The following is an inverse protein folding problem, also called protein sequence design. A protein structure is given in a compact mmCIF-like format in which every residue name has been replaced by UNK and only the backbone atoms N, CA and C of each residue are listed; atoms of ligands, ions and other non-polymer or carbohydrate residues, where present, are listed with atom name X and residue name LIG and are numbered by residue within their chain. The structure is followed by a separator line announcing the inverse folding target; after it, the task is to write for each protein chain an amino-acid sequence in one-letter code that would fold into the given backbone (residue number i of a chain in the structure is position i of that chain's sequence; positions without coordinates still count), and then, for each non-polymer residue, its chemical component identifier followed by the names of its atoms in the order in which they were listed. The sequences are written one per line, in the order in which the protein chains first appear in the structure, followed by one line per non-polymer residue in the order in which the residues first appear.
data_IF_647775864973
#
_entry.id   IF_647775864973
#
_cell.length_a   1.000
_cell.length_b   1.000
_cell.length_c   1.000
_cell.angle_alpha   90.00
_cell.angle_beta   90.00
_cell.angle_gamma   90.00
#
_symmetry.space_group_name_H-M   'P 1'
#
loop_
_entity.id
_entity.type
_entity.pdbx_description
1 polymer ?
#
# COMPACT_ATOMS: atom_id res chain seq x y z
N UNK A 1 -16.88 -3.93 -7.46
CA UNK A 1 -16.00 -2.47 -6.43
C UNK A 1 -15.60 -3.09 -5.64
N UNK A 2 -13.93 -3.87 -5.48
CA UNK A 2 -13.46 -4.02 -4.72
C UNK A 2 -13.08 -2.27 -3.68
N UNK A 3 -13.49 -2.95 -2.34
CA UNK A 3 -13.37 -1.59 -1.13
C UNK A 3 -11.98 -1.05 -0.91
N UNK A 4 -11.71 -0.03 -0.39
CA UNK A 4 -10.54 0.19 0.23
C UNK A 4 -10.53 0.06 1.74
N UNK A 5 -9.34 -0.70 2.09
CA UNK A 5 -8.69 -1.87 3.66
C UNK A 5 -8.23 -0.94 4.26
N UNK A 6 -8.38 -0.42 5.27
CA UNK A 6 -7.41 0.50 6.02
C UNK A 6 -6.19 -0.06 6.14
N UNK A 7 -5.09 0.23 5.84
CA UNK A 7 -3.80 -0.22 6.25
C UNK A 7 -3.33 -0.82 7.57
N UNK A 8 -2.61 -2.29 7.98
CA UNK A 8 -2.12 -1.86 9.41
C UNK A 8 -1.26 -0.93 9.44
N UNK A 9 -1.11 -1.21 11.06
CA UNK A 9 0.44 -0.22 11.39
C UNK A 9 1.00 -1.13 12.10
N UNK A 10 2.79 -0.71 12.18
CA UNK A 10 3.40 -1.59 13.19
C UNK A 10 3.12 -0.51 14.07
N UNK A 11 3.55 -2.11 15.18
CA UNK A 11 3.81 -1.91 16.67
C UNK A 11 4.97 -1.42 17.12
N UNK A 12 5.64 -0.30 17.48
CA UNK A 12 6.49 0.46 17.78
C UNK A 12 7.26 -0.44 19.05
N UNK A 13 8.43 -0.86 18.36
CA UNK A 13 9.58 -1.97 19.62
C UNK A 13 10.45 -1.29 19.28
N UNK A 14 11.68 -1.65 20.29
CA UNK A 14 12.87 -0.98 20.77
C UNK A 14 13.91 -1.92 19.46
N UNK A 15 13.30 -3.25 19.64
CA UNK A 15 14.37 -4.29 19.03
C UNK A 15 13.39 -5.07 18.24
N UNK A 16 14.13 -4.95 16.54
CA UNK A 16 13.39 -5.94 15.80
C UNK A 16 12.80 -7.41 16.48
N UNK A 17 12.23 -8.39 15.87
CA UNK A 17 11.75 -9.43 16.67
C UNK A 17 12.54 -10.33 15.88
N UNK A 18 12.69 -11.40 16.51
CA UNK A 18 13.64 -12.40 15.73
C UNK A 18 13.13 -14.10 15.62
N UNK A 19 13.52 -14.60 15.19
CA UNK A 19 13.32 -16.07 14.93
C UNK A 19 12.33 -16.59 13.58
N UNK A 20 12.07 -17.79 12.87
CA UNK A 20 11.60 -18.70 11.91
C UNK A 20 10.24 -17.80 11.71
N UNK A 21 9.08 -17.27 12.26
CA UNK A 21 8.32 -16.76 12.25
C UNK A 21 8.15 -15.32 11.76
N UNK A 22 9.23 -15.05 11.37
CA UNK A 22 9.45 -13.41 11.26
C UNK A 22 10.16 -13.14 9.76
N UNK A 23 9.51 -12.49 9.18
CA UNK A 23 10.33 -11.31 8.03
C UNK A 23 10.39 -10.08 7.99
N UNK A 24 11.55 -9.80 7.42
CA UNK A 24 11.68 -8.53 7.53
C UNK A 24 12.45 -7.60 6.18
N UNK A 25 11.63 -6.75 6.21
CA UNK A 25 11.38 -6.33 4.76
C UNK A 25 11.97 -4.33 5.08
N UNK A 26 12.63 -3.88 4.02
CA UNK A 26 12.84 -2.46 4.38
C UNK A 26 11.89 -1.63 4.79
N UNK A 27 12.40 -0.87 5.52
CA UNK A 27 11.58 0.39 5.69
C UNK A 27 11.28 1.49 5.04
N UNK A 28 10.67 1.74 3.50
CA UNK A 28 10.63 2.96 3.12
C UNK A 28 9.94 4.31 3.45
N UNK A 29 10.56 5.05 3.39
CA UNK A 29 9.89 6.78 3.73
C UNK A 29 9.66 7.23 2.43
N UNK A 30 7.76 7.12 2.70
CA UNK A 30 7.03 7.52 1.48
C UNK A 30 5.35 7.55 1.76
N UNK A 31 4.44 7.54 1.28
CA UNK A 31 3.29 7.82 1.31
C UNK A 31 2.67 6.32 1.43
N UNK A 32 2.25 5.55 2.28
CA UNK A 32 1.34 4.26 1.95
C UNK A 32 -0.01 4.40 1.17
N UNK A 33 -0.02 3.31 0.02
CA UNK A 33 -0.40 3.88 -0.62
C UNK A 33 -1.49 2.32 -1.19
N UNK A 34 -2.45 2.06 -1.30
CA UNK A 34 -3.30 0.72 -1.55
C UNK A 34 -3.33 1.21 -3.18
N UNK A 35 -3.18 0.30 -4.05
CA UNK A 35 -3.46 0.27 -5.30
C UNK A 35 -4.81 -0.70 -5.67
N UNK A 36 -5.72 -0.74 -6.09
CA UNK A 36 -6.78 -1.14 -5.91
C UNK A 36 -7.39 -1.78 -7.60
N UNK A 37 -6.90 -2.75 -7.97
CA UNK A 37 -7.01 -3.83 -9.39
C UNK A 37 -8.48 -3.98 -9.84
N UNK A 38 -9.19 -3.52 -10.09
CA UNK A 38 -10.40 -4.42 -10.68
C UNK A 38 -10.86 -4.11 -11.81
N UNK A 39 -11.15 -5.10 -12.75
CA UNK A 39 -12.07 -4.79 -14.59
C UNK A 39 -10.70 -4.28 -15.12
N UNK A 40 -9.72 -4.29 -15.29
CA UNK A 40 -8.73 -3.77 -16.63
C UNK A 40 -8.52 -2.41 -15.90
N UNK A 41 -8.88 -1.75 -14.56
CA UNK A 41 -8.68 -0.20 -13.75
C UNK A 41 -8.32 -0.27 -12.66
N UNK A 42 -7.14 0.56 -12.36
CA UNK A 42 -6.67 0.71 -10.72
C UNK A 42 -6.73 1.84 -10.19
N UNK A 43 -6.65 2.15 -9.30
CA UNK A 43 -6.79 3.43 -8.63
C UNK A 43 -5.89 3.20 -7.41
N UNK A 44 -5.30 4.33 -7.17
CA UNK A 44 -4.19 4.53 -6.43
C UNK A 44 -5.10 5.42 -5.07
N UNK A 45 -5.26 4.74 -3.22
CA UNK A 45 -5.63 5.48 -1.90
C UNK A 45 -4.88 5.59 -1.31
N UNK A 46 -4.58 6.66 -0.45
CA UNK A 46 -3.86 6.78 0.31
C UNK A 46 -4.05 6.40 1.51
N UNK A 47 -3.09 6.14 2.57
CA UNK A 47 -3.51 5.82 3.75
C UNK A 47 -4.86 5.85 4.46
N UNK A 48 -5.25 7.75 4.20
CA UNK A 48 -6.43 8.08 5.28
C UNK A 48 -7.23 7.93 3.92
N UNK A 49 -7.76 7.44 2.85
CA UNK A 49 -8.67 7.03 2.19
C UNK A 49 -9.04 8.07 0.64
N UNK A 50 -7.80 8.61 0.72
CA UNK A 50 -8.14 9.61 -0.50
C UNK A 50 -7.45 9.52 -1.76
N UNK A 51 -7.91 9.45 -3.02
CA UNK A 51 -7.31 8.88 -4.46
C UNK A 51 -6.65 9.93 -4.54
N UNK A 52 -5.21 8.99 -5.09
CA UNK A 52 -4.09 10.03 -5.56
C UNK A 52 -3.65 9.61 -7.25
N UNK A 53 -5.01 8.58 -7.75
CA UNK A 53 -4.79 8.03 -8.92
C UNK A 53 -4.32 9.27 -10.11
N UNK A 54 -4.94 10.46 -9.64
CA UNK A 54 -3.96 11.20 -11.02
C UNK A 54 -2.97 11.89 -10.55
N UNK A 55 -2.34 11.66 -9.24
CA UNK A 55 -1.07 11.66 -8.79
C UNK A 55 0.26 10.82 -9.32
N UNK A 56 -0.63 9.52 -9.10
CA UNK A 56 0.25 8.18 -8.97
C UNK A 56 0.29 7.60 -10.94
N UNK A 57 -0.41 8.39 -11.83
CA UNK A 57 -1.10 8.18 -13.07
C UNK A 57 0.07 7.23 -13.40
N UNK A 58 1.01 7.02 -13.85
CA UNK A 58 2.21 5.83 -14.11
C UNK A 58 1.73 5.19 -13.70
N UNK A 59 1.93 5.00 -11.98
CA UNK A 59 1.40 3.36 -11.27
C UNK A 59 0.38 3.18 -11.47
N UNK A 60 -0.61 3.73 -11.78
CA UNK A 60 -2.36 3.08 -12.08
C UNK A 60 -1.93 3.03 -13.57
N UNK A 61 -1.19 3.29 -14.37
CA UNK A 61 -1.35 2.99 -16.12
C UNK A 61 -1.12 1.57 -16.29
N UNK A 62 0.55 1.36 -15.38
CA UNK A 62 1.18 0.15 -15.47
C UNK A 62 0.69 -1.14 -14.32
N UNK A 63 -0.27 -1.17 -13.49
CA UNK A 63 -1.39 -1.41 -12.23
C UNK A 63 -2.62 -1.85 -13.72
N UNK A 64 -2.74 -1.01 -14.45
CA UNK A 64 -4.30 -1.03 -15.15
C UNK A 64 -3.75 -2.24 -16.35
N UNK A 65 -3.98 -3.59 -15.69
CA UNK A 65 -3.31 -4.60 -17.16
C UNK A 65 -4.75 -5.51 -17.15
#
# INVERSE_FOLDING_TARGET
MLKFIRPMFPTLVEVPPTGDNWIHEIKYDGYRTQVIVEDGKARAITRRGYDWSSTYKTIVEAAAT
#
